data_IF_996222397166
#
_entry.id   IF_996222397166
#
_cell.length_a   1.000
_cell.length_b   1.000
_cell.length_c   1.000
_cell.angle_alpha   90.00
_cell.angle_beta   90.00
_cell.angle_gamma   90.00
#
_symmetry.space_group_name_H-M   'P 1'
#
loop_
_entity.id
_entity.type
_entity.pdbx_description
1 polymer ?
#
# COMPACT_ATOMS: atom_id res chain seq x y z
N UNK A 1 -1.51 -12.33 -3.14
CA UNK A 1 -1.37 -10.80 -1.65
C UNK A 1 0.19 -11.01 -1.72
N UNK A 2 0.65 -9.84 -2.00
CA UNK A 2 2.40 -8.94 -1.33
C UNK A 2 1.95 -8.06 -0.42
N UNK A 3 2.87 -8.14 -0.06
CA UNK A 3 3.61 -7.50 1.56
C UNK A 3 4.48 -6.81 1.38
N UNK A 4 4.51 -5.74 2.29
CA UNK A 4 5.48 -4.28 2.03
C UNK A 4 5.66 -3.99 3.61
N UNK A 5 6.85 -3.74 4.04
CA UNK A 5 7.40 -2.53 5.24
C UNK A 5 7.05 -1.42 4.66
N UNK A 6 6.62 -0.63 5.15
CA UNK A 6 6.96 1.07 4.53
C UNK A 6 7.79 1.87 6.26
N UNK A 7 8.97 2.08 5.81
CA UNK A 7 10.04 2.34 6.13
C UNK A 7 10.98 3.66 6.00
N UNK A 8 11.33 4.61 6.64
CA UNK A 8 11.84 5.72 6.60
C UNK A 8 13.33 5.97 6.80
N UNK A 9 13.77 6.17 5.17
CA UNK A 9 15.16 6.43 5.12
C UNK A 9 16.07 7.50 6.01
N UNK A 10 14.92 8.10 6.43
CA UNK A 10 15.67 9.24 7.28
C UNK A 10 16.28 8.80 8.86
N UNK A 11 15.53 7.64 8.88
CA UNK A 11 15.45 6.73 10.36
C UNK A 11 16.86 6.74 10.94
N UNK A 12 17.54 7.15 12.02
CA UNK A 12 18.51 6.34 12.69
C UNK A 12 18.69 4.57 13.02
N UNK A 13 17.34 4.39 13.16
CA UNK A 13 17.28 2.82 13.39
C UNK A 13 16.31 2.52 12.49
N UNK A 14 16.59 2.02 11.46
CA UNK A 14 15.49 1.22 10.75
C UNK A 14 14.44 0.48 11.08
N UNK A 15 12.97 0.88 10.91
CA UNK A 15 12.03 -0.05 11.45
C UNK A 15 10.39 0.01 10.76
N UNK A 16 9.51 -0.65 11.44
CA UNK A 16 8.45 -0.99 10.24
C UNK A 16 7.46 -0.04 10.79
N UNK A 17 7.38 1.35 9.65
CA UNK A 17 6.42 2.10 10.35
C UNK A 17 5.02 1.55 10.06
N UNK A 18 4.67 1.09 9.00
CA UNK A 18 3.07 0.41 8.32
C UNK A 18 3.34 -0.41 7.46
N UNK A 19 2.66 -0.82 7.04
CA UNK A 19 2.50 -2.34 5.94
C UNK A 19 1.41 -2.36 4.90
N UNK A 20 2.19 -2.24 4.15
CA UNK A 20 1.11 -2.15 2.69
C UNK A 20 0.75 -3.73 1.66
N UNK A 21 -0.10 -3.79 1.75
CA UNK A 21 -0.55 -5.32 1.53
C UNK A 21 -1.34 -4.57 0.12
N UNK A 22 -0.90 -5.68 -1.05
CA UNK A 22 -1.43 -5.53 -2.09
C UNK A 22 -2.63 -6.75 -2.65
N UNK A 23 -3.44 -6.92 -2.76
CA UNK A 23 -4.28 -8.06 -3.33
C UNK A 23 -4.22 -7.95 -5.20
N UNK A 24 -3.64 -9.25 -5.21
CA UNK A 24 -3.56 -8.96 -6.62
C UNK A 24 -4.75 -9.25 -7.91
N UNK A 25 -5.31 -9.50 -7.01
CA UNK A 25 -6.29 -10.34 -8.05
C UNK A 25 -7.31 -9.54 -8.17
N UNK A 26 -7.38 -8.56 -7.28
CA UNK A 26 -8.62 -7.22 -7.11
C UNK A 26 -7.51 -5.98 -7.52
N UNK A 27 -6.31 -6.34 -7.20
CA UNK A 27 -5.76 -4.85 -7.65
C UNK A 27 -6.08 -3.92 -6.08
N UNK A 28 -6.05 -4.32 -5.17
CA UNK A 28 -6.20 -3.57 -4.12
C UNK A 28 -5.22 -3.27 -3.48
N UNK A 29 -5.01 -2.13 -2.62
CA UNK A 29 -4.40 -1.85 -1.67
C UNK A 29 -5.03 -1.47 -0.31
N UNK A 30 -4.18 -2.35 1.06
CA UNK A 30 -4.65 -1.80 2.16
C UNK A 30 -3.34 -1.20 2.96
N UNK A 31 -3.53 -0.36 3.82
CA UNK A 31 -2.32 -0.38 4.67
C UNK A 31 -2.49 -0.45 6.06
N UNK A 32 -1.57 -0.92 6.72
CA UNK A 32 -2.18 -1.71 8.24
C UNK A 32 -1.16 -0.90 9.13
N UNK A 33 -1.51 -0.21 10.23
CA UNK A 33 -0.88 0.60 11.54
C UNK A 33 -0.57 -0.54 12.18
N UNK A 34 0.47 -0.60 13.00
CA UNK A 34 0.91 -1.21 13.82
C UNK A 34 -0.26 -0.68 15.31
N UNK A 35 -0.40 -1.37 16.43
CA UNK A 35 -1.05 -0.50 17.51
C UNK A 35 0.42 0.00 18.27
N UNK A 36 0.05 1.36 18.88
CA UNK A 36 1.17 2.30 19.56
C UNK A 36 2.08 3.34 17.80
N UNK A 37 1.51 2.75 16.70
CA UNK A 37 2.50 3.61 15.87
C UNK A 37 2.32 5.62 16.33
N UNK A 38 3.57 5.77 15.94
CA UNK A 38 3.82 7.40 16.39
C UNK A 38 3.07 7.93 15.27
N UNK A 39 2.72 8.80 15.80
CA UNK A 39 1.62 9.94 14.07
C UNK A 39 3.10 10.91 13.86
N UNK A 40 4.34 11.23 14.55
CA UNK A 40 5.26 12.02 14.18
C UNK A 40 6.46 11.26 13.07
N UNK A 41 6.32 9.85 13.29
CA UNK A 41 6.96 9.25 12.53
C UNK A 41 6.12 8.27 10.84
N UNK A 42 5.00 8.79 11.38
CA UNK A 42 3.73 8.10 10.48
C UNK A 42 4.55 9.29 9.01
N UNK A 43 4.11 8.34 7.55
CA UNK A 43 3.54 9.41 6.84
C UNK A 43 2.72 10.26 7.02
N UNK A 44 2.95 11.82 6.46
CA UNK A 44 1.51 12.32 7.09
C UNK A 44 0.65 12.31 6.38
N UNK A 45 -0.14 11.35 5.12
CA UNK A 45 -1.27 11.06 4.87
C UNK A 45 -1.95 10.24 5.38
N UNK A 46 -1.22 9.21 6.65
CA UNK A 46 -1.38 8.35 7.15
C UNK A 46 -1.58 8.32 8.67
N UNK A 47 -1.10 10.19 8.96
CA UNK A 47 -0.98 10.28 10.92
C UNK A 47 -2.28 10.94 10.91
N UNK A 48 -3.32 10.67 10.19
CA UNK A 48 -4.16 11.41 10.61
C UNK A 48 -4.88 10.32 11.23
N UNK A 49 -4.92 9.05 10.81
CA UNK A 49 -5.44 7.48 11.14
C UNK A 49 -4.48 6.85 12.67
N UNK A 50 -3.38 7.42 12.57
CA UNK A 50 -3.17 7.35 14.23
C UNK A 50 -3.66 8.21 14.98
N UNK A 51 -3.94 9.05 14.93
CA UNK A 51 -4.35 10.29 15.61
C UNK A 51 -5.84 10.05 15.98
N UNK A 52 -6.81 9.00 15.03
CA UNK A 52 -7.64 8.36 15.30
C UNK A 52 -8.18 7.40 16.32
N UNK A 53 -6.88 6.55 16.64
CA UNK A 53 -6.76 5.10 16.79
C UNK A 53 -7.36 4.12 15.74
N UNK A 54 -6.99 4.19 14.20
CA UNK A 54 -7.27 3.52 13.53
C UNK A 54 -6.50 2.89 12.75
N UNK A 55 -6.56 1.58 12.87
CA UNK A 55 -5.51 0.58 12.60
C UNK A 55 -5.59 0.11 11.48
N UNK A 56 -6.26 0.10 10.62
CA UNK A 56 -6.82 -0.46 9.46
C UNK A 56 -6.99 0.83 8.09
N UNK A 57 -6.33 1.69 7.19
CA UNK A 57 -6.39 2.35 6.45
C UNK A 57 -7.24 2.02 4.84
N UNK A 58 -8.36 2.18 4.58
CA UNK A 58 -9.20 1.60 4.12
C UNK A 58 -8.16 1.70 2.46
N UNK A 59 -8.84 1.06 1.35
CA UNK A 59 -8.29 1.25 0.02
C UNK A 59 -8.34 2.50 -0.82
N UNK A 60 -9.31 3.31 -0.68
CA UNK A 60 -9.31 4.74 -0.86
C UNK A 60 -7.98 5.41 -0.36
N UNK A 61 -8.03 5.33 0.65
CA UNK A 61 -6.15 6.13 1.36
C UNK A 61 -5.53 5.72 1.09
N UNK A 62 -5.41 4.54 0.89
CA UNK A 62 -4.23 2.79 1.19
C UNK A 62 -3.62 3.74 -0.53
N UNK A 63 -4.79 3.48 -1.63
CA UNK A 63 -4.46 3.86 -3.09
C UNK A 63 -4.08 5.26 -3.10
N UNK A 64 -4.19 6.17 -2.45
CA UNK A 64 -4.11 7.73 -2.49
C UNK A 64 -2.71 7.32 -2.31
N UNK A 65 -2.05 6.98 -1.09
CA UNK A 65 -0.60 6.88 -0.76
C UNK A 65 0.27 6.71 -1.77
N UNK A 66 -0.16 5.47 -2.46
CA UNK A 66 0.39 4.69 -3.56
C UNK A 66 0.50 5.63 -4.73
N UNK A 67 -0.27 6.60 -5.41
CA UNK A 67 -0.79 7.35 -6.51
C UNK A 67 0.66 8.61 -6.50
N UNK A 68 0.54 9.04 -4.98
CA UNK A 68 1.32 10.36 -4.90
C UNK A 68 3.04 9.57 -5.14
N UNK A 69 3.48 8.72 -5.25
CA UNK A 69 4.62 7.73 -5.43
C UNK A 69 4.95 7.51 -6.89
N UNK A 70 4.03 7.31 -7.51
CA UNK A 70 4.39 6.92 -8.74
C UNK A 70 3.80 8.21 -9.91
N UNK A 71 4.33 7.63 -11.12
CA UNK A 71 4.51 8.94 -12.26
C UNK A 71 2.30 8.29 -12.73
N UNK A 72 2.11 9.50 -12.54
CA UNK A 72 0.40 9.84 -13.01
C UNK A 72 0.34 9.36 -14.69
N UNK A 73 -0.72 8.77 -15.01
CA UNK A 73 -1.30 8.48 -16.45
C UNK A 73 -1.39 9.72 -17.34
N UNK A 74 -1.49 10.58 -16.79
CA UNK A 74 -1.69 12.09 -17.49
C UNK A 74 -0.33 12.69 -17.72
N UNK A 75 0.61 12.25 -17.45
CA UNK A 75 1.86 12.39 -17.64
C UNK A 75 2.45 12.51 -19.25
N UNK A 76 3.08 13.47 -20.07
CA UNK A 76 3.24 13.51 -21.01
C UNK A 76 3.97 12.60 -22.02
N UNK A 77 4.84 11.80 -20.93
CA UNK A 77 5.85 11.29 -21.46
C UNK A 77 5.30 9.63 -21.00
N UNK A 78 4.31 8.87 -20.52
CA UNK A 78 4.32 8.09 -19.88
C UNK A 78 4.26 6.73 -20.78
N UNK A 79 3.98 6.97 -22.11
CA UNK A 79 3.74 6.05 -23.06
C UNK A 79 5.60 5.51 -23.04
N UNK A 80 6.90 6.49 -23.24
CA UNK A 80 7.77 6.37 -23.26
C UNK A 80 8.16 5.77 -22.19
N UNK A 81 7.73 6.02 -20.59
CA UNK A 81 8.64 5.58 -19.32
C UNK A 81 8.13 4.01 -19.23
N UNK A 82 7.01 3.87 -19.88
CA UNK A 82 6.65 2.44 -19.34
C UNK A 82 7.49 1.90 -20.01
N UNK A 83 7.70 1.82 -21.50
CA UNK A 83 8.47 1.35 -22.78
C UNK A 83 9.94 1.16 -22.50
N UNK A 84 10.61 2.24 -21.67
CA UNK A 84 12.24 2.07 -21.39
C UNK A 84 11.75 1.08 -20.12
N UNK A 85 10.66 0.79 -19.16
CA UNK A 85 10.68 -0.04 -18.32
C UNK A 85 10.61 -1.39 -18.20
N UNK A 86 9.91 -1.55 -19.64
CA UNK A 86 9.55 -2.89 -19.95
C UNK A 86 8.20 -3.22 -19.76
N UNK A 87 7.28 -2.05 -19.73
CA UNK A 87 5.85 -2.42 -19.39
C UNK A 87 5.13 -2.29 -20.69
N UNK A 88 3.99 -2.92 -20.65
CA UNK A 88 3.35 -2.40 -21.72
C UNK A 88 1.74 -1.86 -21.51
N UNK A 89 1.84 -1.96 -20.26
CA UNK A 89 0.11 -1.13 -19.29
C UNK A 89 0.71 -0.41 -18.11
N UNK A 90 -0.16 0.55 -18.20
CA UNK A 90 0.03 1.45 -16.75
C UNK A 90 -0.79 0.50 -16.11
N UNK A 91 -0.14 0.16 -14.70
CA UNK A 91 -0.06 -0.45 -13.51
C UNK A 91 0.54 -0.12 -12.24
N UNK A 92 -0.18 0.76 -11.38
CA UNK A 92 0.10 1.65 -10.22
C UNK A 92 1.15 0.19 -9.49
N UNK A 93 0.90 -0.81 -9.45
CA UNK A 93 1.74 -1.82 -8.53
C UNK A 93 2.66 -1.79 -9.43
N UNK A 94 3.03 -2.33 -10.08
CA UNK A 94 4.32 -2.33 -11.39
C UNK A 94 4.82 -1.04 -11.06
N UNK A 95 4.60 0.37 -11.41
CA UNK A 95 5.08 1.63 -11.25
C UNK A 95 5.70 1.60 -9.78
N UNK A 96 5.15 1.30 -8.75
CA UNK A 96 5.49 1.24 -7.48
C UNK A 96 6.42 0.65 -6.81
N UNK A 97 7.12 -0.65 -7.90
CA UNK A 97 7.85 -1.51 -7.83
C UNK A 97 9.46 -0.98 -8.05
N UNK A 98 8.71 -0.40 -9.52
CA UNK A 98 10.44 0.23 -9.92
C UNK A 98 11.38 1.16 -9.05
N UNK A 99 10.77 1.80 -8.34
CA UNK A 99 11.67 2.15 -7.70
C UNK A 99 11.51 1.93 -5.76
N UNK A 100 10.97 0.93 -5.70
CA UNK A 100 10.84 0.39 -4.17
C UNK A 100 9.94 1.06 -3.59
N UNK A 101 9.08 2.07 -4.08
CA UNK A 101 8.12 2.36 -3.10
C UNK A 101 8.52 4.10 -3.20
N UNK A 102 9.34 4.36 -3.66
CA UNK A 102 10.53 5.66 -3.23
C UNK A 102 9.67 6.97 -4.34
N UNK A 103 9.94 7.94 -3.41
CA UNK A 103 9.17 9.26 -4.52
C UNK A 103 10.06 10.61 -3.72
N UNK A 104 10.44 11.50 -4.76
CA UNK A 104 10.75 12.52 -4.40
C UNK A 104 10.34 13.82 -3.31
N UNK A 105 9.43 13.50 -2.82
CA UNK A 105 8.63 14.25 -1.79
C UNK A 105 9.04 13.80 -0.57
N UNK A 106 9.42 12.97 0.01
CA UNK A 106 9.78 12.32 1.10
C UNK A 106 11.25 11.04 1.06
N UNK A 107 11.33 10.54 2.64
CA UNK A 107 12.41 9.00 2.22
C UNK A 107 11.54 8.43 2.49
N UNK A 108 10.42 7.61 2.37
CA UNK A 108 9.68 6.37 2.53
C UNK A 108 10.03 5.43 1.67
N UNK A 109 10.26 4.20 1.93
CA UNK A 109 10.32 2.64 0.83
C UNK A 109 9.82 1.68 1.28
N UNK A 110 9.71 0.78 0.52
CA UNK A 110 9.00 -0.08 0.78
C UNK A 110 10.09 -1.21 0.91
N UNK A 111 9.88 -2.46 1.59
CA UNK A 111 10.67 -3.44 2.03
C UNK A 111 9.60 -4.63 1.68
N UNK A 112 10.35 -5.50 1.17
CA UNK A 112 8.75 -6.85 0.92
C UNK A 112 9.26 -7.85 2.42
N UNK A 113 8.16 -8.01 2.61
CA UNK A 113 7.88 -8.59 4.01
C UNK A 113 6.94 -10.21 3.73
N UNK A 114 7.25 -11.55 4.53
CA UNK A 114 6.83 -12.53 4.47
C UNK A 114 5.54 -12.27 5.58
N UNK A 115 4.57 -13.35 5.02
CA UNK A 115 3.61 -12.95 6.34
C UNK A 115 3.75 -13.21 7.93
N UNK A 116 4.79 -14.37 7.82
CA UNK A 116 5.16 -15.26 9.16
C UNK A 116 6.17 -13.75 9.68
N UNK A 117 6.51 -12.58 9.48
CA UNK A 117 7.69 -11.37 9.62
C UNK A 117 6.87 -10.22 10.28
N UNK A 118 5.27 -10.54 9.96
CA UNK A 118 4.33 -9.21 10.75
C UNK A 118 4.14 -9.78 11.84
N UNK A 119 3.51 -8.22 12.40
CA UNK A 119 3.70 -8.50 14.24
C UNK A 119 2.13 -9.68 14.11
N UNK A 120 1.91 -9.78 15.45
CA UNK A 120 0.73 -10.92 15.30
C UNK A 120 -0.79 -10.51 15.13
N UNK A 121 -0.96 -9.55 15.54
CA UNK A 121 -1.92 -8.29 15.64
C UNK A 121 -2.32 -8.09 14.04
N UNK A 122 -1.08 -7.95 13.23
CA UNK A 122 -1.35 -7.49 11.79
C UNK A 122 -1.93 -8.61 10.88
N UNK A 123 -1.47 -10.02 11.42
CA UNK A 123 -1.96 -11.40 10.57
C UNK A 123 -3.27 -11.67 11.34
N UNK A 124 -3.48 -11.63 12.54
CA UNK A 124 -4.90 -11.85 12.79
C UNK A 124 -6.00 -10.82 12.34
N UNK A 125 -5.29 -10.03 11.81
CA UNK A 125 -6.47 -8.54 11.29
C UNK A 125 -6.55 -8.62 9.62
N UNK A 126 -5.53 -9.50 9.06
CA UNK A 126 -5.15 -9.56 7.59
C UNK A 126 -6.34 -10.63 7.66
N UNK A 127 -5.90 -11.94 8.36
CA UNK A 127 -6.53 -13.49 8.18
C UNK A 127 -8.25 -12.91 8.20
N UNK A 128 -8.61 -12.02 9.14
CA UNK A 128 -10.05 -11.78 9.58
C UNK A 128 -10.72 -11.09 8.14
N UNK A 129 -9.95 -10.35 7.19
CA UNK A 129 -10.42 -9.84 6.19
C UNK A 129 -10.00 -10.46 5.27
N UNK A 130 -9.33 -11.68 4.71
CA UNK A 130 -9.39 -12.23 3.84
C UNK A 130 -10.61 -13.15 4.16
N UNK A 131 -10.93 -14.06 5.22
CA UNK A 131 -12.18 -14.73 5.32
C UNK A 131 -13.65 -13.68 4.98
N UNK A 132 -13.42 -12.30 5.36
CA UNK A 132 -14.70 -11.62 4.79
C UNK A 132 -14.38 -11.59 3.24
N UNK A 133 -13.53 -11.18 2.70
CA UNK A 133 -13.84 -11.39 1.28
C UNK A 133 -14.01 -12.47 0.55
N UNK A 134 -13.54 -13.88 1.18
CA UNK A 134 -13.82 -14.98 -0.07
C UNK A 134 -15.45 -15.05 -0.11
N UNK A 135 -16.41 -15.05 0.70
CA UNK A 135 -17.75 -15.80 0.72
C UNK A 135 -18.67 -14.30 0.15
N UNK A 136 -17.86 -13.70 -0.74
CA UNK A 136 -18.71 -12.20 -1.15
C UNK A 136 -18.32 -12.30 -3.01
N UNK A 137 -18.31 -13.84 -3.43
CA UNK A 137 -18.30 -13.37 -5.15
C UNK A 137 -19.63 -12.69 -6.10
N UNK A 138 -21.00 -13.15 -5.16
CA UNK A 138 -21.88 -12.72 -6.03
C UNK A 138 -22.39 -10.54 -5.24
N UNK A 139 -21.92 -10.82 -4.23
CA UNK A 139 -21.67 -9.78 -3.59
C UNK A 139 -21.15 -8.60 -3.84
N UNK A 140 -19.92 -9.38 -4.84
CA UNK A 140 -18.96 -8.42 -5.34
C UNK A 140 -19.25 -8.25 -7.11
N UNK A 141 -19.51 -9.19 -7.24
CA UNK A 141 -19.98 -8.42 -8.54
C UNK A 141 -21.30 -7.44 -8.90
N UNK A 142 -21.85 -7.65 -7.58
CA UNK A 142 -23.20 -6.36 -7.96
C UNK A 142 -22.49 -5.00 -7.27
N UNK A 143 -21.34 -5.31 -6.05
CA UNK A 143 -20.62 -4.16 -5.64
C UNK A 143 -19.82 -3.58 -6.28
N UNK A 144 -18.79 -4.23 -7.07
CA UNK A 144 -18.01 -3.54 -7.94
C UNK A 144 -18.34 -3.35 -9.89
N UNK A 145 -19.52 -3.33 -10.08
CA UNK A 145 -20.22 -2.95 -11.09
C UNK A 145 -20.21 -1.33 -11.27
N UNK A 146 -19.89 -0.17 -10.52
CA UNK A 146 -19.70 0.82 -11.07
C UNK A 146 -18.18 1.36 -11.05
N UNK A 147 -17.26 0.20 -10.86
CA UNK A 147 -15.87 0.23 -11.16
C UNK A 147 -15.77 -0.21 -12.61
#
# INVERSE_FOLDING_TARGET
>A
MRIFAIRDGNADVPKDLAYLFYYEKDKTFYIELPEGADEWETPLLLSSFVKRGETTVNPYWSKLWVQQRIIPTDRQNIGQVLRDNGLELYDEFDLLMLADGRCAQDEYYLTERKESELPTEIRERIAHRVEDVVPLPQYHLLYRHPC
#
